data_IF_170274200205
#
_entry.id   IF_170274200205
#
_cell.length_a   1.000
_cell.length_b   1.000
_cell.length_c   1.000
_cell.angle_alpha   90.00
_cell.angle_beta   90.00
_cell.angle_gamma   90.00
#
_symmetry.space_group_name_H-M   'P 1'
#
loop_
_entity.id
_entity.type
_entity.pdbx_description
1 polymer ?
#
# COMPACT_ATOMS: atom_id res chain seq x y z
N UNK A 1 0.65 -3.85 -11.10
CA UNK A 1 0.69 -3.75 -9.38
C UNK A 1 0.54 -5.36 -8.87
N UNK A 2 1.41 -5.48 -7.72
CA UNK A 2 1.63 -6.79 -7.35
C UNK A 2 1.92 -6.86 -5.92
N UNK A 3 0.72 -7.56 -5.15
CA UNK A 3 0.61 -8.31 -4.15
C UNK A 3 1.81 -9.69 -3.80
N UNK A 4 2.64 -9.48 -2.80
CA UNK A 4 3.00 -10.83 -2.40
C UNK A 4 2.69 -11.26 -1.69
N UNK A 5 3.05 -12.70 -1.37
CA UNK A 5 2.63 -13.76 -0.11
C UNK A 5 3.83 -13.98 0.25
N UNK A 6 3.76 -14.04 1.56
CA UNK A 6 4.73 -13.86 2.90
C UNK A 6 4.33 -15.13 3.53
N UNK A 7 5.31 -15.95 4.34
CA UNK A 7 5.09 -16.93 5.29
C UNK A 7 5.45 -16.59 6.32
N UNK A 8 4.27 -16.71 7.52
CA UNK A 8 4.54 -16.51 8.59
C UNK A 8 5.73 -16.71 9.67
N UNK A 9 5.67 -16.45 10.48
CA UNK A 9 7.39 -16.64 11.77
C UNK A 9 6.45 -17.45 13.09
N UNK A 10 4.95 -17.47 12.86
CA UNK A 10 4.68 -17.57 14.39
C UNK A 10 4.14 -16.97 15.65
N UNK A 11 4.28 -16.70 16.29
CA UNK A 11 3.51 -15.85 17.47
C UNK A 11 4.56 -14.03 17.08
N UNK A 12 3.63 -13.19 17.03
CA UNK A 12 3.93 -11.72 17.08
C UNK A 12 4.03 -11.74 18.36
N UNK A 13 5.10 -10.01 18.44
CA UNK A 13 4.92 -9.36 19.44
C UNK A 13 4.22 -9.17 20.54
N UNK A 14 3.03 -9.06 19.83
CA UNK A 14 1.58 -8.78 20.37
C UNK A 14 0.87 -9.79 21.20
N UNK A 15 1.52 -11.40 21.00
CA UNK A 15 0.77 -12.36 21.08
C UNK A 15 -0.21 -13.10 19.54
N UNK A 16 -0.51 -12.60 18.84
CA UNK A 16 -1.08 -12.74 18.04
C UNK A 16 -0.24 -13.78 16.97
N UNK A 17 -0.99 -15.39 16.59
CA UNK A 17 -0.41 -15.93 15.79
C UNK A 17 -0.54 -15.98 14.36
N UNK A 18 0.87 -15.94 13.25
CA UNK A 18 0.50 -15.73 11.99
C UNK A 18 -0.11 -16.62 11.25
N UNK A 19 -0.97 -16.92 10.14
CA UNK A 19 -1.13 -17.60 9.69
C UNK A 19 0.04 -18.17 8.97
N UNK A 20 0.14 -19.66 8.44
CA UNK A 20 1.37 -20.20 7.33
C UNK A 20 1.66 -19.15 6.13
N UNK A 21 1.09 -18.61 5.79
CA UNK A 21 0.85 -17.95 5.11
C UNK A 21 -0.16 -16.69 4.59
N UNK A 22 0.09 -15.30 4.34
CA UNK A 22 -0.68 -14.14 4.33
C UNK A 22 -0.36 -13.66 3.06
N UNK A 23 -1.13 -12.41 2.89
CA UNK A 23 -0.75 -11.16 1.77
C UNK A 23 0.17 -9.68 2.54
N UNK A 24 1.24 -9.89 1.90
CA UNK A 24 2.02 -8.53 2.50
C UNK A 24 1.03 -7.24 2.00
N UNK A 25 0.73 -6.37 2.89
CA UNK A 25 0.10 -5.37 3.10
C UNK A 25 0.44 -4.67 1.42
N UNK A 26 -0.61 -4.08 1.26
CA UNK A 26 -0.92 -3.04 0.26
C UNK A 26 -1.87 -2.20 -0.19
N UNK A 27 -1.31 -0.55 -0.53
CA UNK A 27 -2.27 0.32 -0.22
C UNK A 27 -2.14 1.12 -2.17
N UNK A 28 -3.41 0.95 -2.50
CA UNK A 28 -3.22 1.04 -4.12
C UNK A 28 -3.96 2.63 -4.37
N UNK A 29 -3.78 3.52 -4.96
CA UNK A 29 -4.42 4.74 -5.56
C UNK A 29 -5.24 4.18 -6.91
N UNK A 30 -6.33 4.33 -7.38
CA UNK A 30 -6.81 3.57 -8.24
C UNK A 30 -8.00 4.71 -9.06
N UNK A 31 -7.60 5.03 -10.29
CA UNK A 31 -8.59 6.20 -10.61
C UNK A 31 -10.31 5.31 -11.04
N UNK A 32 -10.99 6.35 -11.47
CA UNK A 32 -12.53 6.12 -11.52
C UNK A 32 -12.30 4.98 -13.10
N UNK A 33 -11.61 5.28 -13.73
CA UNK A 33 -11.34 4.48 -15.23
C UNK A 33 -10.55 3.23 -14.95
N UNK A 34 -10.21 3.11 -14.00
CA UNK A 34 -9.18 1.81 -13.56
C UNK A 34 -7.82 1.70 -13.05
N UNK A 35 -7.01 2.56 -13.90
CA UNK A 35 -5.70 3.01 -13.96
C UNK A 35 -5.27 3.49 -12.62
N UNK A 36 -4.26 2.78 -12.48
CA UNK A 36 -3.56 2.82 -11.03
C UNK A 36 -2.81 3.76 -11.14
N UNK A 37 -2.89 4.70 -9.98
CA UNK A 37 -1.94 5.94 -9.92
C UNK A 37 -1.09 6.14 -9.05
N UNK A 38 -0.86 4.79 -8.15
CA UNK A 38 0.32 4.85 -7.22
C UNK A 38 0.19 3.80 -5.97
N UNK A 39 1.13 2.61 -5.81
CA UNK A 39 0.87 1.88 -5.14
C UNK A 39 2.58 1.24 -4.17
N UNK A 40 1.94 1.21 -3.06
CA UNK A 40 3.12 0.96 -1.82
C UNK A 40 2.65 -0.41 -1.46
N UNK A 41 3.57 -1.03 -1.44
CA UNK A 41 3.60 -2.67 -1.00
C UNK A 41 4.94 -2.34 0.28
N UNK A 42 4.67 -3.24 1.27
CA UNK A 42 5.81 -3.42 2.48
C UNK A 42 5.74 -4.92 3.09
N UNK A 43 6.71 -5.17 2.94
CA UNK A 43 6.88 -6.65 3.60
C UNK A 43 7.38 -6.21 5.41
N UNK A 44 8.10 -5.02 5.70
CA UNK A 44 7.88 -4.70 7.04
C UNK A 44 6.72 -4.62 7.42
N UNK A 45 6.76 -4.07 8.82
CA UNK A 45 5.41 -3.71 9.65
C UNK A 45 5.47 -2.24 9.76
N UNK A 46 6.74 -1.70 9.72
CA UNK A 46 6.84 -0.28 10.02
C UNK A 46 6.97 0.43 8.60
N UNK A 47 6.68 1.66 8.83
CA UNK A 47 7.25 3.14 7.67
C UNK A 47 6.31 2.91 6.35
N UNK A 48 4.88 2.28 7.12
CA UNK A 48 3.65 2.08 6.05
C UNK A 48 3.03 3.36 6.05
N UNK A 49 2.42 4.37 4.87
CA UNK A 49 2.11 5.60 4.43
C UNK A 49 0.98 5.97 5.55
N UNK A 50 1.11 7.54 6.27
CA UNK A 50 0.52 7.82 7.32
C UNK A 50 -1.01 8.12 6.53
N UNK A 51 -2.23 7.68 6.44
CA UNK A 51 -3.43 7.61 5.84
C UNK A 51 -3.43 9.35 5.64
N UNK A 52 -3.54 10.00 6.93
CA UNK A 52 -3.40 11.35 6.78
C UNK A 52 -2.87 11.95 5.50
N UNK A 53 -1.60 11.98 5.76
CA UNK A 53 -0.33 12.43 4.05
C UNK A 53 -1.01 12.16 2.77
N UNK A 54 -1.39 10.63 3.12
CA UNK A 54 -2.21 9.72 1.85
C UNK A 54 -2.99 10.87 1.22
N UNK A 55 -4.09 11.08 2.07
CA UNK A 55 -5.20 12.21 2.09
C UNK A 55 -5.02 13.84 1.17
N UNK A 56 -4.22 13.93 2.84
CA UNK A 56 -3.49 15.21 1.84
C UNK A 56 -2.94 15.81 0.56
N UNK A 57 -2.25 14.32 -0.05
CA UNK A 57 -1.74 14.48 -1.41
C UNK A 57 -2.68 14.16 -2.24
N UNK A 58 -3.78 13.69 -2.14
CA UNK A 58 -5.23 13.18 -2.73
C UNK A 58 -5.68 14.61 -3.28
N UNK A 59 -5.65 15.53 -2.16
CA UNK A 59 -6.07 16.87 -2.73
C UNK A 59 -5.12 17.49 -3.57
N UNK A 60 -4.11 17.66 -3.58
CA UNK A 60 -2.67 18.27 -4.38
C UNK A 60 -3.12 17.70 -5.90
N UNK A 61 -3.18 16.10 -5.42
CA UNK A 61 -3.08 15.58 -7.17
C UNK A 61 -4.43 15.98 -7.77
N UNK A 62 -5.76 16.06 -7.18
CA UNK A 62 -6.91 16.26 -7.83
C UNK A 62 -6.79 17.99 -8.42
N UNK A 63 -6.56 18.73 -7.39
CA UNK A 63 -6.49 20.21 -7.73
C UNK A 63 -5.62 20.43 -9.29
N UNK A 64 -4.30 19.79 -8.55
CA UNK A 64 -3.29 19.87 -10.09
C UNK A 64 -3.38 19.03 -10.98
N UNK A 65 -4.36 18.06 -11.09
CA UNK A 65 -4.26 17.24 -12.24
C UNK A 65 -3.04 16.56 -12.24
N UNK A 66 -2.22 15.84 -11.00
CA UNK A 66 -0.83 15.68 -11.24
C UNK A 66 -0.69 14.44 -11.66
N UNK A 67 -0.27 14.51 -12.54
CA UNK A 67 0.59 13.00 -13.10
C UNK A 67 0.76 12.05 -11.96
N UNK A 68 0.18 10.51 -12.63
CA UNK A 68 1.43 9.61 -12.04
C UNK A 68 2.87 9.32 -12.13
N UNK A 69 3.50 9.15 -11.73
CA UNK A 69 5.37 9.02 -11.77
C UNK A 69 5.25 7.95 -12.22
N UNK A 70 6.56 7.24 -13.47
CA UNK A 70 7.25 5.48 -13.61
C UNK A 70 6.42 4.67 -14.79
N UNK A 71 4.96 5.30 -15.74
CA UNK A 71 4.86 5.31 -16.88
C UNK A 71 5.58 4.64 -17.54
N UNK A 72 5.40 3.16 -18.20
CA UNK A 72 6.36 2.79 -19.06
C UNK A 72 5.16 2.05 -20.12
#
# INVERSE_FOLDING_TARGET
WRLYISSGRGKTSIGIEEPARFNEPGLFLVRPDGTLYAAWTATMPFARPHFREVVAALDVILEKNYPARGEL
#
